data_IF_309924024744
#
_entry.id   IF_309924024744
#
_cell.length_a   1.000
_cell.length_b   1.000
_cell.length_c   1.000
_cell.angle_alpha   90.00
_cell.angle_beta   90.00
_cell.angle_gamma   90.00
#
_symmetry.space_group_name_H-M   'P 1'
#
loop_
_entity.id
_entity.type
_entity.pdbx_description
1 polymer ?
#
# COMPACT_ATOMS: atom_id res chain seq x y z
N UNK A 1 -4.69 -11.68 8.97
CA UNK A 1 -4.65 -10.21 9.00
C UNK A 1 -3.83 -9.16 10.30
N UNK A 2 -3.89 -10.05 11.17
CA UNK A 2 -3.51 -9.47 12.71
C UNK A 2 -2.21 -8.99 12.58
N UNK A 3 -1.27 -10.00 12.14
CA UNK A 3 0.54 -9.75 11.87
C UNK A 3 0.99 -8.98 11.40
N UNK A 4 0.31 -9.01 9.71
CA UNK A 4 0.53 -7.33 8.91
C UNK A 4 0.15 -5.98 9.95
N UNK A 5 -1.38 -5.86 10.36
CA UNK A 5 -1.70 -5.00 10.76
C UNK A 5 -0.87 -4.29 12.29
N UNK A 6 -0.23 -5.20 12.92
CA UNK A 6 0.43 -5.06 13.90
C UNK A 6 2.16 -4.62 13.71
N UNK A 7 2.23 -5.24 12.83
CA UNK A 7 3.84 -4.71 12.72
C UNK A 7 3.81 -3.40 11.60
N UNK A 8 2.85 -3.17 10.84
CA UNK A 8 2.40 -1.87 10.03
C UNK A 8 2.54 -0.75 11.58
N UNK A 9 1.34 -1.17 12.24
CA UNK A 9 1.59 -0.22 13.64
C UNK A 9 3.09 -0.35 14.26
N UNK A 10 3.56 -0.86 14.30
CA UNK A 10 5.00 -1.03 15.10
C UNK A 10 5.90 0.01 14.19
N UNK A 11 5.63 -0.34 12.78
CA UNK A 11 6.48 0.73 11.81
C UNK A 11 5.83 2.16 12.07
N UNK A 12 4.80 2.61 11.89
CA UNK A 12 4.85 3.89 12.23
C UNK A 12 5.47 4.35 13.59
N UNK A 13 5.27 3.73 14.96
CA UNK A 13 5.30 4.17 16.27
C UNK A 13 6.81 4.57 16.17
N UNK A 14 7.41 3.71 15.21
CA UNK A 14 9.41 3.37 15.64
C UNK A 14 10.10 4.25 14.35
N UNK A 15 9.35 4.88 13.26
CA UNK A 15 9.85 5.17 12.05
C UNK A 15 9.08 6.15 11.57
N UNK A 16 8.21 6.60 11.47
CA UNK A 16 7.25 7.91 10.78
C UNK A 16 6.69 8.80 11.84
N UNK A 17 6.27 8.11 12.79
CA UNK A 17 5.21 9.17 14.18
C UNK A 17 6.17 10.27 14.14
N UNK A 18 7.98 10.21 14.61
CA UNK A 18 8.42 11.42 14.30
C UNK A 18 8.43 12.32 13.46
N UNK A 19 8.57 11.93 12.14
CA UNK A 19 8.41 12.11 11.13
C UNK A 19 7.03 13.57 10.50
N UNK A 20 6.13 12.86 11.04
CA UNK A 20 4.77 13.54 11.04
C UNK A 20 4.98 14.28 11.93
N UNK A 21 5.43 14.33 13.38
CA UNK A 21 5.61 15.47 14.73
C UNK A 21 6.56 17.19 14.15
N UNK A 22 7.43 16.45 13.10
CA UNK A 22 8.15 17.20 12.60
C UNK A 22 7.72 17.68 11.67
N UNK A 23 6.96 17.25 10.77
CA UNK A 23 6.42 17.79 9.52
C UNK A 23 5.42 18.87 9.76
N UNK A 24 4.49 18.51 11.18
CA UNK A 24 3.34 19.03 11.77
C UNK A 24 4.01 20.21 12.08
N UNK A 25 4.89 20.31 13.02
CA UNK A 25 5.67 21.65 13.79
C UNK A 25 6.10 22.26 12.71
N UNK A 26 6.50 21.92 12.00
CA UNK A 26 7.53 23.20 11.09
C UNK A 26 6.24 23.35 10.04
N UNK A 27 5.59 22.98 9.43
CA UNK A 27 4.38 23.63 8.52
C UNK A 27 3.30 24.16 9.20
N UNK A 28 2.96 23.72 10.53
CA UNK A 28 1.23 23.71 11.26
C UNK A 28 1.36 25.22 11.41
N UNK A 29 2.50 25.90 12.05
CA UNK A 29 2.52 27.58 12.33
C UNK A 29 2.44 28.44 10.90
N UNK A 30 2.50 27.88 9.60
CA UNK A 30 1.98 28.40 8.43
C UNK A 30 0.45 28.34 8.16
N UNK A 31 0.49 27.03 8.70
CA UNK A 31 -1.39 26.37 7.79
C UNK A 31 -2.35 27.26 9.17
N UNK A 32 -2.14 27.81 10.27
CA UNK A 32 -2.88 28.45 11.53
C UNK A 32 -4.15 29.37 10.89
N UNK A 33 -3.29 29.93 9.82
CA UNK A 33 -3.67 31.53 9.31
C UNK A 33 -5.13 31.18 8.00
N UNK A 34 -5.06 30.00 7.86
CA UNK A 34 -6.14 29.91 6.12
C UNK A 34 -6.05 28.05 6.62
N UNK A 35 -7.41 27.80 6.25
CA UNK A 35 -7.58 26.36 5.90
C UNK A 35 -6.84 25.95 4.85
N UNK A 36 -6.64 24.88 4.89
CA UNK A 36 -5.78 24.12 3.47
C UNK A 36 -6.47 22.98 3.38
N UNK A 37 -7.01 23.37 1.88
CA UNK A 37 -8.06 22.34 1.34
C UNK A 37 -7.36 21.51 0.50
N UNK A 38 -5.80 21.41 -0.16
CA UNK A 38 -5.15 20.97 -0.57
C UNK A 38 -4.32 20.07 0.27
N UNK A 39 -3.83 19.23 1.05
CA UNK A 39 -3.31 18.51 2.28
C UNK A 39 -4.03 17.54 2.58
N UNK A 40 -3.64 16.54 3.03
CA UNK A 40 -3.48 14.84 2.91
C UNK A 40 -3.55 15.30 4.60
N UNK A 41 -4.18 15.20 5.41
CA UNK A 41 -3.36 14.58 6.58
C UNK A 41 -3.28 13.05 6.96
N UNK A 42 -2.20 12.46 6.24
CA UNK A 42 -1.91 11.69 5.99
C UNK A 42 -0.08 11.48 6.66
N UNK A 43 0.32 10.19 6.85
CA UNK A 43 1.57 9.02 7.18
C UNK A 43 1.45 8.44 5.83
N UNK A 44 2.50 8.15 5.18
CA UNK A 44 2.07 7.33 3.79
C UNK A 44 3.62 6.48 3.46
N UNK A 45 3.57 5.44 3.49
CA UNK A 45 4.71 4.61 2.26
C UNK A 45 4.19 3.63 1.03
N UNK A 46 4.84 3.68 0.12
CA UNK A 46 4.31 2.83 -0.83
C UNK A 46 5.17 1.69 -1.36
N UNK A 47 4.99 0.50 -1.36
CA UNK A 47 5.02 -0.75 -1.75
C UNK A 47 4.88 -1.45 -2.86
N UNK A 48 5.65 -1.27 -3.71
CA UNK A 48 5.36 -1.87 -4.98
C UNK A 48 5.99 -3.12 -5.51
N UNK A 49 4.98 -4.53 -5.73
CA UNK A 49 5.19 -5.43 -5.58
C UNK A 49 5.28 -6.32 -6.90
N UNK A 50 4.91 -5.75 -8.50
CA UNK A 50 4.84 -6.27 -9.60
C UNK A 50 5.34 -4.83 -10.19
N UNK A 51 5.68 -4.93 -11.07
CA UNK A 51 6.56 -6.29 -11.73
C UNK A 51 7.71 -6.41 -11.47
N UNK A 52 8.46 -5.73 -10.31
CA UNK A 52 9.70 -5.29 -9.78
C UNK A 52 9.60 -5.34 -8.62
N UNK A 53 9.70 -5.75 -7.41
CA UNK A 53 9.37 -5.33 -6.14
C UNK A 53 10.35 -4.24 -5.62
N UNK A 54 10.42 -3.25 -5.01
CA UNK A 54 10.68 -2.69 -4.20
C UNK A 54 11.13 -2.82 -2.72
N UNK A 55 10.51 -3.59 -2.42
CA UNK A 55 10.62 -3.68 -1.09
C UNK A 55 12.14 -3.58 0.47
N UNK A 56 13.20 -3.74 -0.97
CA UNK A 56 14.00 -3.72 -0.31
C UNK A 56 15.02 -2.45 -0.39
N UNK A 57 14.20 -1.42 -0.91
CA UNK A 57 14.45 -0.45 -1.04
C UNK A 57 13.83 0.68 -0.10
N UNK A 58 13.16 0.12 0.89
CA UNK A 58 12.57 0.85 1.76
C UNK A 58 13.93 0.29 2.95
N UNK A 59 14.25 1.50 3.65
CA UNK A 59 15.44 1.29 4.74
C UNK A 59 14.63 1.08 5.72
N UNK A 60 13.61 1.41 6.47
CA UNK A 60 13.50 1.48 7.75
C UNK A 60 12.02 0.37 8.10
N UNK A 61 12.13 -0.50 6.79
CA UNK A 61 11.23 -1.95 7.07
C UNK A 61 12.13 -3.00 7.35
N UNK A 62 11.92 -3.23 8.76
CA UNK A 62 12.17 -5.06 9.37
C UNK A 62 12.29 -5.68 8.31
N UNK A 63 13.37 -7.34 8.56
CA UNK A 63 12.97 -8.39 7.87
C UNK A 63 12.01 -8.95 7.68
N UNK A 64 11.52 -9.09 9.17
CA UNK A 64 10.34 -10.05 9.15
C UNK A 64 8.98 -9.45 8.55
N UNK A 65 8.88 -7.95 8.68
CA UNK A 65 7.96 -7.20 8.16
C UNK A 65 7.85 -7.31 6.54
N UNK A 66 8.88 -7.47 5.65
CA UNK A 66 9.30 -7.69 4.56
C UNK A 66 8.43 -9.22 3.87
N UNK A 67 9.19 -9.88 4.94
CA UNK A 67 8.39 -11.67 4.69
C UNK A 67 6.98 -11.66 4.65
N UNK A 68 6.17 -11.21 5.94
CA UNK A 68 4.77 -11.32 6.06
C UNK A 68 4.79 -9.98 5.25
N UNK A 69 4.60 -8.58 4.33
CA UNK A 69 4.12 -8.47 3.12
C UNK A 69 4.20 -8.78 2.17
N UNK A 70 5.30 -9.73 1.74
CA UNK A 70 5.39 -10.77 0.26
C UNK A 70 3.94 -11.64 0.49
N UNK A 71 4.26 -12.62 1.67
CA UNK A 71 3.31 -13.62 2.47
C UNK A 71 1.79 -12.93 2.02
N UNK A 72 1.67 -11.61 2.36
CA UNK A 72 0.35 -11.11 2.19
C UNK A 72 0.02 -10.36 0.67
N UNK A 73 0.93 -10.06 0.11
CA UNK A 73 0.96 -9.57 -1.26
C UNK A 73 0.42 -10.48 -2.16
N UNK A 74 0.79 -11.69 -2.29
CA UNK A 74 0.32 -12.69 -3.26
C UNK A 74 -0.51 -12.91 -2.65
N UNK A 75 -0.96 -13.34 -1.50
CA UNK A 75 -2.59 -13.62 -0.90
C UNK A 75 -3.35 -12.60 -1.82
N UNK A 76 -3.11 -11.21 -1.41
CA UNK A 76 -4.20 -10.37 -2.30
C UNK A 76 -3.87 -10.61 -3.63
N UNK A 77 -2.76 -10.77 -4.50
CA UNK A 77 -2.96 -10.53 -6.15
C UNK A 77 -3.78 -12.31 -6.18
N UNK A 78 -3.91 -13.39 -5.33
CA UNK A 78 -4.78 -14.03 -5.73
C UNK A 78 -6.36 -13.83 -5.87
N UNK A 79 -6.52 -13.32 -4.64
CA UNK A 79 -8.08 -13.07 -4.28
C UNK A 79 -8.41 -11.98 -5.35
N UNK A 80 -7.68 -11.25 -5.66
CA UNK A 80 -7.55 -10.25 -6.87
C UNK A 80 -8.14 -10.66 -8.23
N UNK A 81 -7.15 -11.66 -8.76
CA UNK A 81 -7.93 -12.24 -9.94
C UNK A 81 -9.09 -13.65 -9.45
N UNK A 82 -9.13 -13.88 -8.15
CA UNK A 82 -10.55 -14.42 -8.01
C UNK A 82 -11.50 -13.52 -8.74
N UNK A 83 -11.44 -12.32 -7.78
CA UNK A 83 -12.66 -11.02 -7.77
C UNK A 83 -12.66 -11.11 -9.08
N UNK A 84 -11.48 -10.80 -10.42
CA UNK A 84 -11.64 -10.78 -11.64
C UNK A 84 -12.24 -11.76 -12.33
N UNK A 85 -12.19 -12.87 -11.88
CA UNK A 85 -12.98 -14.30 -12.91
C UNK A 85 -14.35 -13.71 -12.51
N UNK A 86 -15.06 -13.64 -11.48
CA UNK A 86 -16.37 -13.35 -10.80
C UNK A 86 -16.96 -11.88 -11.52
N UNK A 87 -16.18 -11.13 -11.63
CA UNK A 87 -16.47 -10.12 -12.37
C UNK A 87 -16.93 -10.32 -13.52
N UNK A 88 -16.11 -11.15 -14.46
CA UNK A 88 -16.03 -11.85 -16.02
C UNK A 88 -17.52 -12.69 -16.31
N UNK A 89 -17.86 -13.50 -15.07
CA UNK A 89 -19.15 -14.22 -15.19
C UNK A 89 -19.98 -13.26 -15.25
N UNK A 90 -20.17 -12.28 -14.21
CA UNK A 90 -21.06 -11.43 -14.33
C UNK A 90 -21.57 -10.37 -15.44
N UNK A 91 -20.40 -10.19 -15.94
CA UNK A 91 -20.46 -9.50 -17.09
C UNK A 91 -20.57 -10.48 -18.44
N UNK A 92 -20.31 -11.71 -18.30
CA UNK A 92 -21.03 -12.69 -19.66
C UNK A 92 -19.23 -12.99 -20.58
N UNK A 93 -18.25 -12.59 -19.32
CA UNK A 93 -16.65 -12.54 -20.50
C UNK A 93 -16.21 -14.09 -20.13
N UNK A 94 -15.66 -14.54 -21.17
CA UNK A 94 -14.86 -15.74 -20.52
C UNK A 94 -13.90 -15.44 -19.46
N UNK A 95 -13.46 -16.57 -18.75
CA UNK A 95 -13.11 -16.67 -17.45
C UNK A 95 -11.59 -15.90 -17.82
N UNK A 96 -10.86 -15.52 -16.86
CA UNK A 96 -9.82 -14.60 -17.62
C UNK A 96 -9.45 -13.69 -18.08
N UNK A 97 -10.49 -13.21 -18.51
CA UNK A 97 -10.63 -11.87 -19.95
C UNK A 97 -9.81 -11.01 -18.94
N UNK A 98 -10.44 -10.13 -18.53
CA UNK A 98 -10.05 -9.06 -17.38
C UNK A 98 -8.63 -9.14 -16.76
N UNK A 99 -8.34 -10.76 -16.26
CA UNK A 99 -6.63 -10.65 -15.96
C UNK A 99 -5.56 -10.30 -17.09
N UNK A 100 -5.96 -11.16 -18.43
CA UNK A 100 -5.53 -10.77 -19.79
C UNK A 100 -5.63 -9.45 -20.12
N UNK A 101 -6.57 -9.06 -19.90
CA UNK A 101 -6.45 -7.76 -20.48
C UNK A 101 -5.69 -6.86 -19.47
N UNK A 102 -5.38 -6.77 -18.31
CA UNK A 102 -4.66 -6.21 -17.26
C UNK A 102 -2.97 -6.79 -17.04
N UNK A 103 -2.94 -7.85 -18.02
CA UNK A 103 -1.48 -7.96 -18.08
C UNK A 103 -0.57 -7.70 -19.22
N UNK A 104 -1.63 -6.88 -20.02
CA UNK A 104 -0.81 -5.86 -20.96
C UNK A 104 -0.25 -6.72 -22.55
N UNK A 105 -0.13 -5.74 -23.41
CA UNK A 105 0.57 -6.93 -24.42
C UNK A 105 2.22 -6.45 -24.54
N UNK A 106 2.98 -7.29 -24.42
CA UNK A 106 4.40 -7.43 -24.39
C UNK A 106 4.77 -6.59 -26.21
#
# INVERSE_FOLDING_TARGET
MDTVERLTKGHYKKCMEQRFRELVASKGLEYVQKEVHDLDWESTFHLKHLPESNIFQIPDLDDDYRKVMKEFAVKLEKLAEELLDLLCENLGLEKGYLKNAFHGSN
#
